data_IF_414353005525
#
_entry.id   IF_414353005525
#
_cell.length_a   1.000
_cell.length_b   1.000
_cell.length_c   1.000
_cell.angle_alpha   90.00
_cell.angle_beta   90.00
_cell.angle_gamma   90.00
#
_symmetry.space_group_name_H-M   'P 1'
#
loop_
_entity.id
_entity.type
_entity.pdbx_description
1 polymer ?
#
# COMPACT_ATOMS: atom_id res chain seq x y z
N UNK A 1 -16.32 -24.60 22.47
CA UNK A 1 -16.61 -22.98 22.65
C UNK A 1 -15.09 -22.91 22.41
N UNK A 2 -14.74 -22.04 21.79
CA UNK A 2 -13.45 -20.73 21.43
C UNK A 2 -12.78 -19.95 22.02
N UNK A 3 -12.12 -19.55 22.81
CA UNK A 3 -11.90 -18.16 23.58
C UNK A 3 -10.31 -17.73 22.93
N UNK A 4 -10.77 -16.86 21.56
CA UNK A 4 -10.10 -16.16 21.12
C UNK A 4 -9.02 -15.30 21.94
N UNK A 5 -7.96 -15.91 22.55
CA UNK A 5 -6.82 -15.04 22.95
C UNK A 5 -6.19 -13.47 21.87
N UNK A 6 -6.48 -12.74 22.17
CA UNK A 6 -5.84 -11.39 21.73
C UNK A 6 -4.62 -11.07 22.96
N UNK A 7 -3.40 -11.55 22.41
CA UNK A 7 -2.06 -11.14 23.12
C UNK A 7 -1.35 -10.93 22.08
N UNK A 8 -1.02 -10.41 21.36
CA UNK A 8 -0.04 -9.35 20.60
C UNK A 8 -0.10 -7.49 20.99
N UNK A 9 0.29 -7.27 22.12
CA UNK A 9 0.68 -5.93 22.19
C UNK A 9 1.35 -5.30 23.30
N UNK A 10 1.82 -6.32 23.94
CA UNK A 10 1.76 -6.17 25.59
C UNK A 10 3.73 -6.60 25.82
N UNK A 11 4.19 -7.20 24.78
CA UNK A 11 5.14 -7.96 25.52
C UNK A 11 7.02 -7.22 25.09
N UNK A 12 6.34 -5.88 24.52
CA UNK A 12 7.41 -5.24 24.07
C UNK A 12 8.07 -4.22 25.34
N UNK A 13 7.39 -4.06 26.23
CA UNK A 13 7.70 -3.91 27.51
C UNK A 13 8.38 -4.46 28.77
N UNK A 14 8.57 -5.42 28.43
CA UNK A 14 8.83 -6.17 29.53
C UNK A 14 10.20 -6.47 29.78
N UNK A 15 11.37 -6.24 28.43
CA UNK A 15 12.65 -6.64 28.05
C UNK A 15 13.11 -5.80 28.22
N UNK A 16 12.95 -4.88 29.13
CA UNK A 16 14.05 -3.44 29.25
C UNK A 16 13.86 -3.02 30.79
N UNK A 17 14.19 -4.42 31.76
CA UNK A 17 14.65 -4.77 33.17
C UNK A 17 16.35 -5.02 32.71
N UNK A 18 17.21 -4.07 32.89
CA UNK A 18 18.67 -3.72 32.92
C UNK A 18 19.11 -2.87 33.00
N UNK A 19 19.24 -1.87 34.36
CA UNK A 19 20.39 -1.37 34.90
C UNK A 19 19.88 0.21 34.50
N UNK A 20 20.33 0.67 36.14
CA UNK A 20 20.83 2.18 36.17
C UNK A 20 19.39 3.28 36.24
N UNK A 21 18.62 3.80 37.40
CA UNK A 21 19.36 4.56 38.43
C UNK A 21 18.57 5.52 39.05
N UNK A 22 18.00 4.86 40.13
CA UNK A 22 17.38 4.95 41.39
C UNK A 22 17.68 6.70 41.67
N UNK A 23 17.38 7.58 41.03
CA UNK A 23 17.56 9.17 41.87
C UNK A 23 16.37 10.24 41.59
N UNK A 24 16.13 11.23 42.59
CA UNK A 24 15.37 12.55 42.12
C UNK A 24 14.20 11.87 41.72
N UNK A 25 13.07 12.15 42.54
CA UNK A 25 11.25 11.72 42.07
C UNK A 25 10.54 13.26 41.56
N UNK A 26 11.83 14.43 41.94
CA UNK A 26 11.40 15.10 41.16
C UNK A 26 11.77 15.93 40.03
N UNK A 27 12.66 15.54 39.49
CA UNK A 27 13.38 15.39 38.52
C UNK A 27 12.52 14.59 37.47
N UNK A 28 12.35 13.23 37.64
CA UNK A 28 11.67 12.21 37.17
C UNK A 28 9.93 12.72 36.73
N UNK A 29 9.08 13.49 37.21
CA UNK A 29 8.52 13.97 37.50
C UNK A 29 8.50 15.54 36.33
N UNK A 30 9.76 16.38 36.31
CA UNK A 30 9.58 17.36 35.64
C UNK A 30 9.38 16.77 34.17
N UNK A 31 10.84 15.75 34.06
CA UNK A 31 11.07 14.98 32.58
C UNK A 31 9.89 14.72 32.53
N UNK A 32 8.81 13.81 32.79
CA UNK A 32 7.64 12.85 32.53
C UNK A 32 6.69 14.19 31.59
N UNK A 33 6.74 15.66 32.63
CA UNK A 33 5.81 16.85 32.03
C UNK A 33 6.02 17.22 30.95
N UNK A 34 7.30 18.03 30.67
CA UNK A 34 7.98 17.91 28.98
C UNK A 34 7.61 17.26 28.31
N UNK A 35 8.15 15.59 28.46
CA UNK A 35 7.82 14.92 27.43
C UNK A 35 6.31 14.66 26.97
N UNK A 36 5.08 14.25 28.01
CA UNK A 36 3.72 14.59 27.88
C UNK A 36 3.80 15.77 27.08
N UNK A 37 4.22 17.52 27.27
CA UNK A 37 4.00 18.48 26.64
C UNK A 37 4.34 18.69 25.17
N UNK A 38 5.65 18.49 25.38
CA UNK A 38 6.17 18.03 24.10
C UNK A 38 5.50 17.03 23.29
N UNK A 39 4.76 16.10 23.39
CA UNK A 39 4.28 14.65 22.62
C UNK A 39 2.81 15.62 22.18
N UNK A 40 2.25 16.33 22.94
CA UNK A 40 0.89 17.09 22.74
C UNK A 40 1.42 18.17 21.67
N UNK A 41 2.39 18.72 21.86
CA UNK A 41 2.74 20.19 20.79
C UNK A 41 2.75 19.33 19.36
N UNK A 42 4.03 18.29 20.07
CA UNK A 42 4.50 17.52 18.35
C UNK A 42 2.63 16.87 17.62
N UNK A 43 1.66 16.56 18.50
CA UNK A 43 0.56 16.32 17.90
C UNK A 43 0.15 17.24 17.18
N UNK A 44 -0.12 18.93 17.53
CA UNK A 44 -0.52 19.85 16.90
C UNK A 44 0.15 20.34 15.59
N UNK A 45 1.59 20.02 15.47
CA UNK A 45 2.29 20.36 14.50
C UNK A 45 2.81 19.03 14.05
N UNK A 46 1.10 17.65 13.66
CA UNK A 46 1.48 17.44 12.91
C UNK A 46 2.47 15.91 12.83
N UNK A 47 3.17 16.29 13.69
CA UNK A 47 4.49 15.34 13.84
C UNK A 47 4.34 14.34 14.88
N UNK A 48 3.65 13.21 14.19
CA UNK A 48 3.05 12.00 14.93
C UNK A 48 4.25 11.05 15.50
N UNK A 49 5.29 10.89 14.43
CA UNK A 49 6.27 9.83 14.88
C UNK A 49 7.17 10.60 15.62
N UNK A 50 6.82 11.81 15.67
CA UNK A 50 7.76 12.24 17.23
C UNK A 50 7.15 12.78 18.40
N UNK A 51 5.89 12.90 18.02
CA UNK A 51 4.60 12.82 19.87
C UNK A 51 4.65 10.78 19.70
N UNK A 52 5.15 9.90 19.56
CA UNK A 52 4.87 8.70 19.56
C UNK A 52 6.33 8.41 20.91
N UNK A 53 7.24 9.30 20.43
CA UNK A 53 8.96 9.02 21.00
C UNK A 53 8.75 9.71 22.06
N UNK A 54 8.18 11.09 21.96
CA UNK A 54 7.75 11.86 23.32
C UNK A 54 6.93 11.07 24.61
N UNK A 55 5.79 10.39 24.28
CA UNK A 55 4.74 9.37 24.69
C UNK A 55 5.47 8.10 25.49
N UNK A 56 6.56 8.03 24.69
CA UNK A 56 7.59 6.48 25.05
C UNK A 56 7.89 6.90 26.03
N UNK A 57 8.72 8.08 25.86
CA UNK A 57 9.83 8.59 26.85
C UNK A 57 9.50 9.14 27.99
N UNK A 58 7.77 9.66 28.16
CA UNK A 58 7.12 9.65 29.05
C UNK A 58 6.72 8.05 29.78
N UNK A 59 6.39 7.27 29.16
CA UNK A 59 6.39 5.80 30.21
C UNK A 59 7.53 5.32 30.37
N UNK A 60 9.13 5.89 29.74
CA UNK A 60 10.13 5.40 30.54
C UNK A 60 10.56 6.15 32.07
N UNK A 61 9.54 7.51 31.95
CA UNK A 61 9.71 7.69 33.60
C UNK A 61 8.73 7.69 34.05
N UNK A 62 7.33 7.60 33.92
CA UNK A 62 6.08 6.69 34.75
C UNK A 62 5.70 5.43 33.92
N UNK A 63 6.88 4.21 34.49
CA UNK A 63 6.04 3.41 33.94
C UNK A 63 4.58 3.20 34.14
N UNK A 64 3.64 2.63 33.33
CA UNK A 64 1.88 2.26 33.57
C UNK A 64 1.09 3.28 33.91
N UNK A 65 1.83 4.63 33.16
CA UNK A 65 0.79 5.39 33.36
C UNK A 65 -0.23 5.47 32.73
N UNK A 66 -1.40 5.46 32.84
CA UNK A 66 -2.46 5.29 31.73
C UNK A 66 -2.77 6.19 31.14
N UNK A 67 -2.40 8.06 31.67
CA UNK A 67 -2.16 9.09 30.35
C UNK A 67 -1.41 8.82 29.40
N UNK A 68 -0.54 8.23 29.70
CA UNK A 68 0.96 8.62 28.45
C UNK A 68 0.53 7.59 27.80
N UNK A 69 0.28 6.15 28.14
CA UNK A 69 -0.20 5.28 27.91
C UNK A 69 -1.38 5.09 26.68
N UNK A 70 -1.99 6.01 27.13
CA UNK A 70 -3.37 6.21 26.14
C UNK A 70 -3.17 7.37 24.97
N UNK A 71 -2.23 8.16 25.31
CA UNK A 71 -1.35 9.14 24.31
C UNK A 71 -0.70 8.54 23.31
N UNK A 72 -0.46 7.69 23.64
CA UNK A 72 0.68 7.08 22.72
C UNK A 72 0.06 6.27 22.29
N UNK A 73 -1.04 5.09 22.27
CA UNK A 73 -2.16 4.10 21.82
C UNK A 73 -2.58 4.76 20.40
N UNK A 74 -2.99 5.93 21.45
CA UNK A 74 -4.23 7.04 20.54
C UNK A 74 -3.00 7.34 19.04
N UNK A 75 -2.04 7.97 19.50
CA UNK A 75 -1.25 8.77 18.47
C UNK A 75 -0.93 7.55 17.52
N UNK A 76 -0.57 6.26 17.76
CA UNK A 76 -0.05 5.15 16.77
C UNK A 76 -1.34 4.85 16.14
N UNK A 77 -2.65 4.65 16.78
CA UNK A 77 -3.67 4.02 16.02
C UNK A 77 -3.98 5.18 14.70
N UNK A 78 -3.80 6.35 14.91
CA UNK A 78 -4.14 7.63 14.12
C UNK A 78 -3.02 7.31 12.99
N UNK A 79 -1.94 7.38 13.05
CA UNK A 79 -0.92 7.14 12.06
C UNK A 79 -0.86 6.07 11.31
N UNK A 80 -1.38 4.72 11.66
CA UNK A 80 -1.81 3.30 11.04
C UNK A 80 -3.18 3.39 10.19
N UNK A 81 -4.02 4.59 10.76
CA UNK A 81 -4.96 5.03 10.03
C UNK A 81 -4.59 6.28 8.90
N UNK A 82 -4.13 6.63 9.15
CA UNK A 82 -3.12 7.63 7.71
C UNK A 82 -2.16 6.59 6.96
N UNK A 83 -1.76 5.71 7.45
CA UNK A 83 -1.18 4.65 6.31
C UNK A 83 -1.64 3.82 5.88
N UNK A 84 -2.67 3.61 6.41
CA UNK A 84 -3.67 2.66 5.76
C UNK A 84 -4.83 3.25 4.50
N UNK A 85 -4.76 4.43 5.07
CA UNK A 85 -5.41 5.57 3.93
C UNK A 85 -4.74 5.96 2.55
N UNK A 86 -3.43 6.03 3.07
CA UNK A 86 -2.73 6.04 2.11
C UNK A 86 -1.99 5.05 0.86
N UNK A 87 -2.30 3.94 1.54
CA UNK A 87 -2.46 2.52 1.27
C UNK A 87 -4.00 1.77 0.30
N UNK A 88 -4.77 2.70 0.66
CA UNK A 88 -6.24 2.52 -0.31
C UNK A 88 -7.00 1.59 0.76
N UNK A 89 -6.44 1.33 1.71
CA UNK A 89 -6.76 0.07 2.36
C UNK A 89 -8.22 1.26 3.09
N UNK A 90 -9.15 1.36 2.79
CA UNK A 90 -10.01 1.99 3.64
C UNK A 90 -11.11 1.50 4.63
N UNK A 91 -11.21 0.43 4.59
CA UNK A 91 -11.92 -0.57 5.63
C UNK A 91 -11.42 -0.61 6.70
N UNK A 92 -9.60 -0.34 6.74
CA UNK A 92 -8.85 -0.33 7.97
C UNK A 92 -8.86 0.69 8.65
N UNK A 93 -8.36 1.72 7.38
CA UNK A 93 -8.58 3.51 7.28
C UNK A 93 -9.96 3.76 8.72
N UNK A 94 -10.53 3.47 8.15
CA UNK A 94 -11.99 3.58 9.14
C UNK A 94 -12.10 3.17 10.64
N UNK A 95 -11.91 1.91 10.41
CA UNK A 95 -11.74 1.29 11.84
C UNK A 95 -10.92 1.97 12.53
N UNK A 96 -9.35 2.25 12.20
CA UNK A 96 -8.68 3.04 12.89
C UNK A 96 -8.28 4.33 13.26
N UNK A 97 -9.46 4.88 12.55
CA UNK A 97 -10.12 6.34 12.23
C UNK A 97 -11.21 6.51 13.86
N UNK A 98 -12.27 5.64 13.47
CA UNK A 98 -12.96 5.36 14.19
C UNK A 98 -13.02 5.25 15.83
N UNK A 99 -11.72 4.19 15.82
CA UNK A 99 -11.05 3.68 17.27
C UNK A 99 -10.50 4.93 17.79
N UNK A 100 -9.54 5.97 17.08
CA UNK A 100 -9.24 7.02 17.64
C UNK A 100 -9.91 8.17 18.06
N UNK A 101 -11.02 8.08 17.27
CA UNK A 101 -12.69 9.10 17.42
C UNK A 101 -13.32 9.00 18.90
N UNK A 102 -13.61 7.23 18.86
CA UNK A 102 -14.15 6.98 20.41
C UNK A 102 -13.48 6.78 21.22
N UNK A 103 -11.64 7.51 21.21
CA UNK A 103 -10.89 7.30 22.23
C UNK A 103 -11.15 8.46 23.41
N UNK A 104 -11.52 7.88 25.05
CA UNK A 104 -12.10 8.56 25.69
C UNK A 104 -10.86 9.48 26.69
N UNK A 105 -10.79 10.33 26.84
CA UNK A 105 -9.48 10.77 27.88
C UNK A 105 -8.54 10.94 27.52
N UNK A 106 -8.10 11.13 25.75
CA UNK A 106 -6.96 11.20 25.35
C UNK A 106 -7.40 12.79 24.64
N UNK A 107 -6.30 12.74 23.71
CA UNK A 107 -5.94 13.75 23.00
C UNK A 107 -6.77 14.25 21.38
N UNK A 108 -7.86 15.27 22.47
CA UNK A 108 -8.80 16.35 21.62
C UNK A 108 -8.51 16.64 20.13
N UNK A 109 -7.34 16.86 19.83
CA UNK A 109 -6.41 17.08 18.75
C UNK A 109 -7.36 16.26 17.94
N UNK A 110 -6.53 15.26 18.25
CA UNK A 110 -6.59 13.55 17.40
C UNK A 110 -7.55 13.22 17.38
N UNK A 111 -8.90 12.83 18.31
CA UNK A 111 -10.18 12.99 17.94
C UNK A 111 -10.64 13.63 16.76
N UNK A 112 -11.10 15.00 16.74
CA UNK A 112 -11.26 15.96 15.58
C UNK A 112 -10.85 15.71 14.41
N UNK A 113 -9.54 15.55 14.10
CA UNK A 113 -8.67 15.32 13.33
C UNK A 113 -9.40 13.66 12.75
N UNK A 114 -9.76 12.65 13.43
CA UNK A 114 -9.98 11.34 13.44
C UNK A 114 -11.42 11.33 12.78
N UNK A 115 -12.28 12.01 13.22
CA UNK A 115 -13.97 12.61 12.99
C UNK A 115 -13.56 13.00 11.67
N UNK A 116 -13.31 14.06 11.18
CA UNK A 116 -12.59 14.78 9.86
C UNK A 116 -12.48 13.56 8.61
N UNK A 117 -11.30 12.90 8.94
CA UNK A 117 -10.57 11.87 7.80
C UNK A 117 -11.88 10.61 7.89
N UNK A 118 -12.03 10.27 8.84
CA UNK A 118 -13.58 9.34 8.95
C UNK A 118 -14.83 9.57 7.99
N UNK A 119 -15.54 11.21 7.98
CA UNK A 119 -15.83 11.70 6.96
C UNK A 119 -15.24 11.37 5.79
N UNK A 120 -13.91 11.78 5.42
CA UNK A 120 -13.50 11.68 4.43
C UNK A 120 -13.38 10.26 3.42
N UNK A 121 -13.36 9.33 4.22
CA UNK A 121 -13.02 7.79 4.21
C UNK A 121 -14.29 6.95 3.96
N UNK A 122 -15.56 7.44 4.62
CA UNK A 122 -16.58 7.37 4.42
C UNK A 122 -17.16 7.99 2.85
N UNK A 123 -17.19 8.95 2.16
CA UNK A 123 -17.21 9.47 1.21
C UNK A 123 -16.15 9.08 0.09
N UNK A 124 -15.06 8.63 0.50
CA UNK A 124 -13.98 7.67 -0.29
C UNK A 124 -14.42 6.54 -1.15
N UNK A 125 -15.28 5.71 0.21
CA UNK A 125 -15.81 3.93 0.07
C UNK A 125 -17.27 4.17 -0.66
N UNK A 126 -17.92 5.00 -0.79
CA UNK A 126 -19.28 5.36 -1.34
C UNK A 126 -18.77 5.72 -2.92
N UNK A 127 -17.71 6.86 -3.33
CA UNK A 127 -17.61 6.66 -4.53
C UNK A 127 -16.85 5.58 -4.92
N UNK A 128 -16.35 4.61 -4.25
CA UNK A 128 -14.99 3.66 -4.70
C UNK A 128 -16.60 2.49 -5.36
N UNK A 129 -17.64 2.22 -4.26
CA UNK A 129 -18.77 1.54 -5.13
C UNK A 129 -19.75 1.65 -6.11
N UNK A 130 -19.65 3.24 -6.27
CA UNK A 130 -20.21 3.55 -7.23
C UNK A 130 -19.40 3.77 -9.07
N UNK A 131 -18.05 3.57 -8.60
CA UNK A 131 -17.42 3.64 -9.86
C UNK A 131 -17.09 2.49 -10.05
N UNK A 132 -16.63 1.50 -9.11
CA UNK A 132 -16.89 -0.25 -9.07
C UNK A 132 -18.13 -0.38 -10.39
N UNK A 133 -18.81 0.31 -9.70
CA UNK A 133 -19.99 -0.52 -10.18
C UNK A 133 -20.36 0.01 -11.79
N UNK A 134 -20.03 1.42 -12.02
CA UNK A 134 -19.89 1.86 -13.40
C UNK A 134 -18.93 1.06 -14.44
N UNK A 135 -17.51 0.16 -13.74
CA UNK A 135 -16.92 -0.31 -14.31
C UNK A 135 -17.25 -1.60 -14.41
N UNK A 136 -17.34 -2.40 -13.82
CA UNK A 136 -17.95 -4.13 -13.63
C UNK A 136 -19.69 -3.66 -15.32
N UNK A 137 -20.32 -2.51 -14.96
CA UNK A 137 -21.13 -2.01 -16.34
C UNK A 137 -20.69 -2.32 -17.65
N UNK A 138 -19.51 -0.73 -17.44
CA UNK A 138 -18.58 -1.39 -18.78
C UNK A 138 -18.08 -2.79 -19.26
N UNK A 139 -17.32 -3.42 -18.15
CA UNK A 139 -17.26 -5.02 -18.09
C UNK A 139 -17.60 -5.94 -18.94
N UNK A 140 -19.06 -5.82 -18.62
CA UNK A 140 -20.19 -6.46 -19.23
C UNK A 140 -20.64 -6.35 -20.32
N UNK A 141 -20.65 -4.58 -20.78
CA UNK A 141 -20.79 -4.60 -22.10
C UNK A 141 -19.58 -5.12 -23.30
N UNK A 142 -18.34 -5.11 -22.87
CA UNK A 142 -17.62 -5.35 -23.60
C UNK A 142 -17.18 -6.65 -23.75
N UNK A 143 -17.82 -7.36 -22.56
CA UNK A 143 -18.18 -9.02 -23.02
C UNK A 143 -19.03 -9.70 -23.89
N UNK A 144 -19.88 -8.79 -23.91
CA UNK A 144 -20.83 -8.72 -24.62
C UNK A 144 -20.65 -7.83 -26.08
N UNK A 145 -19.36 -8.14 -26.96
CA UNK A 145 -19.00 -7.16 -27.81
C UNK A 145 -19.25 -6.05 -28.03
N UNK A 146 -20.07 -5.46 -27.19
CA UNK A 146 -20.94 -3.15 -27.65
C UNK A 146 -19.77 -2.86 -27.17
N UNK A 147 -18.87 -3.07 -27.88
CA UNK A 147 -17.44 -2.03 -26.71
C UNK A 147 -17.75 -0.43 -27.27
N UNK A 148 -18.75 0.32 -28.11
CA UNK A 148 -19.29 1.22 -27.75
C UNK A 148 -19.54 1.59 -26.75
N UNK A 149 -20.66 1.19 -26.30
CA UNK A 149 -21.64 1.65 -24.98
C UNK A 149 -20.35 1.31 -23.94
N UNK A 150 -19.37 0.25 -24.29
CA UNK A 150 -19.04 0.28 -22.64
C UNK A 150 -17.75 0.97 -23.26
N UNK A 151 -17.25 1.81 -23.99
CA UNK A 151 -16.65 2.98 -23.62
C UNK A 151 -17.08 4.45 -23.55
N UNK A 152 -19.01 4.69 -23.65
CA UNK A 152 -19.63 5.54 -23.17
C UNK A 152 -20.05 5.39 -21.70
N UNK A 153 -20.00 4.09 -21.00
CA UNK A 153 -19.88 4.14 -19.54
C UNK A 153 -18.24 4.17 -19.30
N UNK A 154 -17.05 4.44 -19.72
CA UNK A 154 -15.74 4.32 -19.45
C UNK A 154 -15.81 6.27 -19.25
N UNK A 155 -16.13 6.75 -20.57
CA UNK A 155 -15.85 8.33 -20.83
C UNK A 155 -17.17 9.07 -19.47
N UNK A 156 -18.07 8.13 -18.85
CA UNK A 156 -18.54 9.02 -18.02
C UNK A 156 -18.12 8.96 -16.48
N UNK A 157 -17.20 7.69 -16.54
CA UNK A 157 -15.86 7.50 -15.23
C UNK A 157 -15.23 8.65 -14.90
N UNK A 158 -14.18 8.49 -16.78
CA UNK A 158 -12.97 9.83 -16.59
C UNK A 158 -13.40 11.35 -17.26
N UNK A 159 -14.80 11.34 -17.48
CA UNK A 159 -15.54 12.95 -17.23
C UNK A 159 -15.50 13.20 -15.69
N UNK A 160 -15.91 12.57 -14.88
CA UNK A 160 -15.95 12.40 -13.29
C UNK A 160 -14.73 12.92 -12.82
N UNK A 161 -14.46 14.13 -12.16
CA UNK A 161 -12.77 14.80 -11.89
C UNK A 161 -12.91 14.29 -10.81
N UNK A 162 -13.39 13.36 -9.49
CA UNK A 162 -13.18 12.56 -8.65
C UNK A 162 -12.93 11.11 -8.69
N UNK A 163 -13.02 10.96 -10.02
CA UNK A 163 -12.42 9.49 -10.04
C UNK A 163 -11.04 9.67 -10.85
N UNK A 164 -10.48 11.09 -11.37
CA UNK A 164 -9.27 10.76 -11.33
C UNK A 164 -8.00 11.51 -9.94
N UNK A 165 -8.87 11.33 -8.79
CA UNK A 165 -7.78 11.82 -7.51
C UNK A 165 -7.32 10.37 -7.02
N UNK A 166 -6.21 10.13 -6.77
CA UNK A 166 -5.04 9.56 -6.31
C UNK A 166 -5.63 7.94 -5.64
N UNK A 167 -6.67 8.18 -4.84
CA UNK A 167 -7.83 7.44 -3.71
C UNK A 167 -8.63 6.52 -4.70
N UNK A 168 -8.37 6.69 -6.09
CA UNK A 168 -9.46 5.37 -7.30
C UNK A 168 -8.26 5.16 -8.22
N UNK A 169 -7.06 5.38 -8.25
CA UNK A 169 -5.74 4.72 -9.29
C UNK A 169 -6.44 3.58 -9.87
N UNK A 170 -6.38 2.66 -8.91
CA UNK A 170 -6.59 1.06 -8.85
C UNK A 170 -7.74 1.01 -10.00
N UNK A 171 -8.71 1.34 -9.97
CA UNK A 171 -10.56 1.83 -10.29
C UNK A 171 -9.75 2.49 -12.21
N UNK A 172 -8.85 3.82 -11.79
CA UNK A 172 -8.44 4.50 -13.14
C UNK A 172 -7.80 3.66 -13.97
N UNK A 173 -6.90 2.87 -13.67
CA UNK A 173 -6.09 1.91 -14.24
C UNK A 173 -7.05 0.93 -15.18
N UNK A 174 -7.69 0.46 -13.98
CA UNK A 174 -8.37 -0.93 -14.63
C UNK A 174 -9.57 -0.37 -15.92
N UNK A 175 -10.12 1.10 -15.98
CA UNK A 175 -10.93 1.68 -16.57
C UNK A 175 -10.16 2.08 -18.25
N UNK A 176 -8.81 2.61 -17.95
CA UNK A 176 -7.86 2.80 -18.97
C UNK A 176 -7.53 1.23 -19.87
N UNK A 177 -7.35 0.12 -19.16
CA UNK A 177 -7.40 -1.28 -19.61
C UNK A 177 -8.50 -1.61 -20.70
N UNK A 178 -9.22 -1.58 -20.03
CA UNK A 178 -10.59 -2.08 -20.91
C UNK A 178 -10.96 -1.03 -21.95
N UNK A 179 -10.95 0.18 -21.68
CA UNK A 179 -11.11 1.31 -23.04
C UNK A 179 -10.02 0.66 -24.46
N UNK A 180 -8.55 0.61 -23.85
CA UNK A 180 -7.76 -0.67 -24.08
C UNK A 180 -8.56 -1.14 -25.11
N UNK A 181 -8.93 -2.05 -24.56
CA UNK A 181 -9.18 -3.45 -25.03
C UNK A 181 -10.49 -3.17 -25.78
N UNK A 182 -11.87 -2.61 -25.80
CA UNK A 182 -12.25 -2.00 -26.63
C UNK A 182 -11.98 -1.55 -27.65
N UNK A 183 -11.25 -0.68 -27.69
CA UNK A 183 -10.63 0.23 -29.04
C UNK A 183 -9.93 -1.19 -30.17
N UNK A 184 -9.16 -1.83 -29.23
CA UNK A 184 -8.56 -3.05 -30.14
C UNK A 184 -9.69 -3.78 -30.34
N UNK A 185 -11.15 -4.43 -29.58
CA UNK A 185 -11.94 -4.94 -30.29
C UNK A 185 -12.58 -4.55 -31.41
N UNK A 186 -12.78 -2.83 -31.63
CA UNK A 186 -13.67 -2.04 -32.77
C UNK A 186 -12.39 -2.59 -33.75
N UNK A 187 -11.34 -2.19 -33.63
CA UNK A 187 -10.54 -2.20 -34.79
C UNK A 187 -10.74 -3.80 -35.54
N UNK A 188 -10.64 -4.46 -34.47
CA UNK A 188 -11.05 -5.89 -35.07
C UNK A 188 -12.00 -6.31 -35.85
N UNK A 189 -13.09 -5.97 -35.33
CA UNK A 189 -14.51 -6.05 -36.19
C UNK A 189 -14.55 -5.12 -37.62
N UNK A 190 -13.79 -4.15 -37.54
CA UNK A 190 -13.78 -3.36 -38.31
C UNK A 190 -12.95 -4.10 -39.91
N UNK A 191 -12.07 -4.51 -39.29
CA UNK A 191 -10.99 -5.10 -40.05
C UNK A 191 -11.76 -6.08 -41.04
N UNK A 192 -12.60 -7.22 -39.90
CA UNK A 192 -13.28 -8.53 -40.46
C UNK A 192 -14.20 -8.36 -41.43
N UNK A 193 -15.50 -6.96 -40.97
CA UNK A 193 -15.96 -5.93 -41.88
C UNK A 193 -15.77 -5.64 -43.35
N UNK A 194 -14.63 -5.56 -43.18
CA UNK A 194 -13.82 -4.96 -45.07
C UNK A 194 -13.41 -6.25 -45.40
N UNK A 195 -13.23 -7.45 -44.71
CA UNK A 195 -12.94 -8.81 -45.30
C UNK A 195 -13.81 -9.60 -46.25
N UNK A 196 -14.68 -9.40 -45.55
CA UNK A 196 -16.08 -9.98 -45.74
C UNK A 196 -16.84 -9.10 -47.28
N UNK A 197 -16.55 -7.57 -47.65
CA UNK A 197 -16.74 -6.57 -48.44
C UNK A 197 -15.70 -7.38 -49.22
N UNK A 198 -14.56 -7.13 -48.92
CA UNK A 198 -13.53 -7.87 -50.60
C UNK A 198 -13.71 -9.08 -50.75
N UNK A 199 -14.99 -10.48 -50.32
CA UNK A 199 -14.92 -11.22 -50.53
C UNK A 199 -16.00 -11.23 -51.72
N UNK A 200 -16.85 -10.10 -51.71
CA UNK A 200 -17.77 -10.86 -52.55
C UNK A 200 -17.54 -9.61 -54.35
N UNK A 201 -15.89 -9.94 -54.11
CA UNK A 201 -15.86 -9.76 -56.03
C UNK A 201 -14.30 -10.85 -55.77
N UNK A 202 -14.16 -12.10 -56.07
CA UNK A 202 -13.49 -12.96 -56.77
C UNK A 202 -13.58 -14.19 -56.35
N UNK A 203 -14.52 -15.39 -57.16
CA UNK A 203 -14.66 -16.95 -56.62
C UNK A 203 -13.16 -16.90 -57.40
N UNK A 204 -12.56 -17.90 -56.67
CA UNK A 204 -11.90 -19.33 -57.29
C UNK A 204 -11.21 -19.74 -56.15
N UNK A 205 -11.10 -21.26 -55.91
CA UNK A 205 -10.76 -22.29 -55.04
C UNK A 205 -9.09 -22.64 -55.23
N UNK A 206 -9.11 -23.34 -54.00
CA UNK A 206 -7.65 -24.13 -53.81
C UNK A 206 -6.70 -23.81 -52.82
N UNK A 207 -6.18 -24.59 -51.73
CA UNK A 207 -4.88 -25.45 -51.33
C UNK A 207 -3.62 -25.19 -51.14
N UNK A 208 -3.25 -25.00 -50.16
CA UNK A 208 -2.16 -25.93 -49.19
C UNK A 208 -0.89 -25.11 -48.99
N UNK A 209 -0.90 -25.46 -47.83
CA UNK A 209 0.49 -25.24 -46.62
C UNK A 209 1.57 -24.53 -46.47
N UNK A 210 1.86 -23.53 -45.97
CA UNK A 210 3.02 -24.26 -44.89
C UNK A 210 3.48 -23.29 -43.55
N UNK A 211 3.63 -23.87 -42.36
CA UNK A 211 3.89 -23.35 -41.42
C UNK A 211 4.92 -22.50 -41.00
N UNK A 212 4.69 -21.79 -39.50
CA UNK A 212 5.94 -21.73 -38.85
C UNK A 212 5.60 -20.74 -37.65
N UNK A 213 5.17 -21.85 -36.09
CA UNK A 213 5.89 -21.21 -35.04
C UNK A 213 5.76 -20.06 -34.41
N UNK A 214 4.89 -19.76 -33.71
CA UNK A 214 4.85 -19.10 -32.36
C UNK A 214 4.68 -19.88 -31.56
N UNK A 215 6.56 -19.85 -30.58
CA UNK A 215 6.75 -20.27 -29.25
C UNK A 215 6.18 -19.66 -28.18
N UNK A 216 5.13 -20.74 -27.80
CA UNK A 216 4.58 -20.45 -26.12
C UNK A 216 5.51 -20.40 -25.38
N UNK A 217 5.81 -18.92 -24.97
CA UNK A 217 6.22 -18.67 -23.59
C UNK A 217 5.28 -18.35 -22.26
N UNK A 218 4.78 -19.96 -21.48
CA UNK A 218 3.93 -20.11 -20.35
C UNK A 218 4.36 -19.23 -19.20
N UNK A 219 3.50 -17.58 -19.31
CA UNK A 219 3.62 -17.41 -17.74
C UNK A 219 2.17 -18.01 -17.31
N UNK A 220 2.87 -18.97 -16.26
CA UNK A 220 1.95 -19.38 -15.38
C UNK A 220 0.51 -18.34 -15.07
N UNK A 221 -0.44 -18.40 -15.46
CA UNK A 221 -1.54 -17.51 -14.70
C UNK A 221 -1.72 -18.23 -13.30
N UNK A 222 -1.85 -16.95 -12.45
CA UNK A 222 -2.54 -17.37 -10.66
C UNK A 222 -3.59 -18.03 -11.06
N UNK A 223 -3.30 -18.90 -10.14
CA UNK A 223 -4.93 -19.84 -10.26
C UNK A 223 -5.80 -19.28 -8.91
N UNK A 224 -7.05 -19.66 -9.16
CA UNK A 224 -8.45 -18.95 -8.11
C UNK A 224 -8.08 -18.49 -6.53
N UNK A 225 -7.09 -19.50 -6.35
CA UNK A 225 -6.84 -19.47 -5.06
C UNK A 225 -5.76 -19.14 -4.95
N UNK A 226 -4.73 -18.81 -5.56
CA UNK A 226 -3.46 -18.15 -5.81
C UNK A 226 -3.78 -16.23 -5.52
N UNK A 227 -5.15 -16.20 -6.48
CA UNK A 227 -5.39 -14.58 -6.47
C UNK A 227 -6.15 -14.55 -5.25
N UNK A 228 -7.11 -15.21 -4.61
CA UNK A 228 -7.49 -14.83 -3.26
C UNK A 228 -6.17 -14.87 -2.21
N UNK A 229 -5.78 -15.33 -2.06
CA UNK A 229 -4.42 -15.29 -1.03
C UNK A 229 -4.13 -14.04 -1.29
N UNK A 230 -3.46 -13.85 -2.39
CA UNK A 230 -2.88 -12.20 -2.79
C UNK A 230 -3.85 -11.00 -2.57
N UNK A 231 -4.85 -11.32 -2.94
CA UNK A 231 -6.11 -10.45 -2.14
C UNK A 231 -6.25 -10.28 -0.66
N UNK A 232 -5.91 -10.89 -0.40
CA UNK A 232 -5.76 -11.37 1.59
C UNK A 232 -5.10 -10.89 2.32
N UNK A 233 -3.72 -10.65 1.40
CA UNK A 233 -2.56 -10.52 2.08
C UNK A 233 -2.42 -9.31 2.83
N UNK A 234 -1.80 -8.63 3.56
CA UNK A 234 -1.92 -7.46 4.39
C UNK A 234 -0.66 -6.98 4.51
N UNK A 235 0.35 -7.30 3.93
CA UNK A 235 1.92 -7.14 4.00
C UNK A 235 2.35 -6.47 2.92
N UNK A 236 3.33 -5.76 3.13
CA UNK A 236 4.29 -4.90 1.52
C UNK A 236 4.88 -6.39 0.53
N UNK A 237 4.59 -6.93 0.00
CA UNK A 237 4.64 -7.67 -1.12
C UNK A 237 5.40 -7.06 -2.72
N UNK A 238 6.69 -7.67 -3.00
CA UNK A 238 6.99 -7.36 -4.43
C UNK A 238 6.01 -6.77 -5.50
N UNK A 239 4.64 -6.93 -5.48
CA UNK A 239 3.73 -6.77 -6.63
C UNK A 239 2.95 -5.39 -6.13
N UNK A 240 3.07 -5.20 -5.03
CA UNK A 240 2.70 -3.74 -4.27
C UNK A 240 3.25 -2.13 -4.34
N UNK A 241 4.49 -2.30 -4.71
CA UNK A 241 5.44 -1.16 -4.76
C UNK A 241 5.15 -0.28 -5.47
N UNK A 242 5.68 0.91 -4.86
CA UNK A 242 5.58 2.53 -5.35
C UNK A 242 5.86 2.48 -6.46
N UNK A 243 6.14 3.89 -7.27
CA UNK A 243 7.35 4.10 -8.33
C UNK A 243 8.45 4.86 -7.44
N UNK A 244 8.14 5.41 -6.09
CA UNK A 244 9.40 6.01 -5.52
C UNK A 244 10.16 5.04 -4.97
N UNK A 245 9.68 3.77 -4.67
CA UNK A 245 10.35 2.73 -3.87
C UNK A 245 10.90 1.68 -4.76
N UNK A 246 10.94 1.94 -6.51
CA UNK A 246 11.59 1.48 -7.68
C UNK A 246 12.80 2.23 -8.19
N UNK A 247 13.01 3.45 -7.46
CA UNK A 247 13.92 4.25 -7.99
C UNK A 247 14.79 4.38 -7.07
N UNK A 248 16.32 4.53 -7.47
CA UNK A 248 17.23 5.11 -6.83
C UNK A 248 18.18 6.56 -7.12
N UNK A 249 17.57 7.34 -6.57
CA UNK A 249 18.15 8.49 -7.25
C UNK A 249 17.51 9.28 -8.68
N UNK A 250 16.54 8.93 -8.69
CA UNK A 250 15.41 9.17 -9.74
C UNK A 250 15.32 7.99 -10.89
N UNK A 251 16.15 7.14 -10.53
CA UNK A 251 16.86 5.89 -11.75
C UNK A 251 15.62 4.53 -11.04
N UNK A 252 15.16 3.84 -12.02
CA UNK A 252 14.59 2.20 -11.71
C UNK A 252 15.69 1.52 -11.37
N UNK A 253 15.48 0.85 -10.27
CA UNK A 253 16.41 0.15 -10.10
C UNK A 253 15.90 -1.78 -10.32
N UNK A 254 16.81 -2.00 -11.47
CA UNK A 254 16.66 -2.93 -12.38
C UNK A 254 16.63 -4.72 -11.77
N UNK A 255 16.01 -5.79 -11.94
CA UNK A 255 16.55 -6.13 -11.52
C UNK A 255 17.70 -7.26 -11.53
N UNK A 256 18.73 -6.97 -13.04
CA UNK A 256 20.12 -7.00 -12.20
C UNK A 256 20.67 -6.30 -11.11
N UNK A 257 20.76 -4.88 -11.11
CA UNK A 257 20.89 -4.69 -9.52
C UNK A 257 20.21 -5.22 -8.26
N UNK A 258 19.37 -5.74 -8.40
CA UNK A 258 18.76 -6.44 -7.74
C UNK A 258 19.34 -7.76 -7.13
N UNK A 259 19.59 -8.84 -8.17
CA UNK A 259 20.45 -9.61 -7.80
C UNK A 259 22.09 -9.44 -7.61
N UNK A 260 22.43 -8.30 -7.80
CA UNK A 260 24.06 -8.16 -7.52
C UNK A 260 24.19 -7.59 -5.99
N UNK A 261 22.93 -6.32 -5.63
CA UNK A 261 22.62 -6.10 -4.12
C UNK A 261 22.54 -7.69 -3.08
N UNK A 262 21.86 -8.90 -3.81
CA UNK A 262 21.97 -9.84 -3.01
C UNK A 262 22.99 -10.50 -2.83
N UNK A 263 23.67 -10.62 -3.84
CA UNK A 263 25.40 -11.76 -3.62
C UNK A 263 26.22 -10.64 -3.06
N UNK A 264 25.97 -9.18 -2.51
CA UNK A 264 26.65 -8.12 -1.89
C UNK A 264 25.95 -8.35 -0.64
N UNK A 265 25.16 -8.59 -0.19
CA UNK A 265 24.56 -8.83 1.14
C UNK A 265 24.53 -10.13 1.55
N UNK A 266 25.03 -10.99 0.74
CA UNK A 266 25.08 -12.53 1.58
C UNK A 266 26.18 -12.63 1.48
N UNK A 267 27.32 -12.01 0.60
CA UNK A 267 28.89 -11.65 0.84
C UNK A 267 28.95 -10.98 2.72
N UNK A 268 28.24 -10.32 2.68
CA UNK A 268 28.20 -9.57 4.20
C UNK A 268 27.72 -10.18 5.52
N UNK A 269 27.56 -11.52 5.19
CA UNK A 269 27.26 -12.58 6.54
C UNK A 269 25.26 -12.44 6.57
N UNK A 270 24.52 -11.91 5.99
CA UNK A 270 23.48 -11.84 5.74
C UNK A 270 22.75 -12.54 5.10
N UNK A 271 21.17 -13.71 5.54
CA UNK A 271 20.50 -14.11 4.39
C UNK A 271 19.56 -13.72 3.42
N UNK A 272 20.48 -13.31 2.43
CA UNK A 272 19.53 -12.15 1.26
C UNK A 272 18.61 -13.32 0.71
N UNK A 273 18.75 -14.37 0.56
CA UNK A 273 17.92 -15.22 -0.17
C UNK A 273 16.22 -15.24 0.75
N UNK A 274 16.30 -14.95 2.15
CA UNK A 274 15.21 -14.67 2.83
C UNK A 274 14.31 -13.24 2.52
N UNK A 275 14.85 -12.44 1.92
CA UNK A 275 14.83 -11.35 1.71
C UNK A 275 13.80 -10.89 0.40
N UNK A 276 13.13 -10.28 0.44
CA UNK A 276 11.92 -9.62 -0.76
C UNK A 276 12.60 -9.17 -1.28
N UNK A 277 12.52 -8.61 -3.04
CA UNK A 277 12.96 -8.04 -4.02
C UNK A 277 12.68 -6.40 -3.61
N UNK A 278 11.57 -6.28 -2.57
CA UNK A 278 11.32 -5.16 -1.93
C UNK A 278 12.52 -4.71 -0.80
N UNK A 279 12.31 -5.35 0.05
CA UNK A 279 13.67 -5.89 0.94
C UNK A 279 14.80 -4.79 0.53
N UNK A 280 15.61 -5.84 -0.34
CA UNK A 280 16.85 -5.39 -1.26
C UNK A 280 16.79 -4.20 -1.69
N UNK A 281 15.66 -3.25 -2.37
CA UNK A 281 15.68 -2.25 -2.81
C UNK A 281 15.05 -1.64 -1.78
N UNK A 282 14.79 -1.58 -0.33
CA UNK A 282 15.14 -0.49 0.94
C UNK A 282 16.46 -0.54 1.14
N UNK A 283 17.42 -1.90 1.25
CA UNK A 283 18.39 -1.86 1.77
C UNK A 283 19.28 -1.41 0.57
N UNK A 284 19.31 -0.91 -0.64
CA UNK A 284 19.93 -0.57 -1.23
C UNK A 284 19.64 1.51 -1.29
N UNK A 285 18.54 1.71 -0.93
CA UNK A 285 18.29 3.02 -0.91
C UNK A 285 18.49 3.77 0.65
N UNK A 286 18.75 2.82 1.40
CA UNK A 286 18.88 3.23 2.87
C UNK A 286 20.33 3.71 2.90
N UNK A 287 21.17 2.50 2.25
CA UNK A 287 22.67 2.32 1.90
C UNK A 287 22.89 3.97 1.45
N UNK A 288 22.49 4.23 0.24
CA UNK A 288 22.62 5.28 -0.40
C UNK A 288 22.06 6.70 0.30
N UNK A 289 21.08 6.96 1.32
CA UNK A 289 20.60 7.85 1.75
C UNK A 289 22.28 8.30 3.50
N UNK A 290 22.34 7.02 3.83
CA UNK A 290 23.38 7.20 4.80
C UNK A 290 24.66 7.23 4.41
N UNK A 291 25.42 7.24 2.61
CA UNK A 291 26.72 7.59 2.19
C UNK A 291 27.56 6.27 2.59
N UNK A 292 26.67 5.04 3.12
CA UNK A 292 27.30 3.77 3.16
C UNK A 292 27.20 2.95 2.08
N UNK A 293 28.33 2.08 2.22
CA UNK A 293 28.27 1.04 1.03
C UNK A 293 27.53 -0.20 1.60
N UNK A 294 26.73 -0.83 0.66
CA UNK A 294 25.63 -1.98 0.81
C UNK A 294 25.80 -3.10 1.67
N UNK A 295 27.54 -3.18 1.58
CA UNK A 295 28.16 -4.78 2.54
C UNK A 295 28.11 -3.90 4.11
N UNK A 296 28.34 -2.48 4.30
CA UNK A 296 28.58 -1.75 5.68
C UNK A 296 26.70 -1.84 5.96
N UNK A 297 26.05 -1.26 5.44
CA UNK A 297 24.65 -1.61 5.82
C UNK A 297 24.43 -2.48 5.85
N UNK A 298 24.67 -3.47 5.37
CA UNK A 298 23.97 -5.10 5.30
C UNK A 298 24.41 -5.53 6.87
N UNK A 299 25.45 -5.10 7.38
CA UNK A 299 26.22 -5.66 8.97
C UNK A 299 25.90 -5.12 9.76
N UNK A 300 25.97 -3.62 9.66
CA UNK A 300 25.25 -2.62 10.51
C UNK A 300 23.32 -2.64 11.36
N UNK A 301 23.03 -3.24 9.87
CA UNK A 301 21.36 -2.65 10.30
C UNK A 301 20.92 -4.20 9.88
N UNK A 302 21.24 -4.77 9.03
CA UNK A 302 20.30 -6.18 8.67
C UNK A 302 20.80 -7.66 9.29
N UNK A 303 21.24 -7.20 10.57
CA UNK A 303 21.95 -8.96 11.05
C UNK A 303 20.46 -9.32 12.24
#
# INVERSE_FOLDING_TARGET
>A
MKKWVWVVATIVVALLIGGYAYSNHHATAKEYQAAMANGRTAIQSKHYTQAESYFQNALKRRLNDKTAQRYLTQTQRFVSAENALDDLHFASAQKHYQTVQDTKNGSQVLTKRAQDRLKQVKTIRSNVKQFKKLLTKAQGQNEALNYGQSNTTLDELFNNSKFRQRYYKNLYSQALALRKANNAGQTASLASSASSTAAASSSSESSATSSSTATSSSSASLTSSEQAAAKNYSGSNEYTVTKKQKELNGKTITADQIASARKTINAAGVQADAMSDQDVRVALQQANKKDMSLSAYAKQYLQ
#
